data_IF_201813891046
#
_entry.id   IF_201813891046
#
_cell.length_a   1.000
_cell.length_b   1.000
_cell.length_c   1.000
_cell.angle_alpha   90.00
_cell.angle_beta   90.00
_cell.angle_gamma   90.00
#
_symmetry.space_group_name_H-M   'P 1'
#
loop_
_entity.id
_entity.type
_entity.pdbx_description
1 polymer ?
#
# COMPACT_ATOMS: atom_id res chain seq x y z
N UNK A 1 41.59 18.73 -33.48
CA UNK A 1 42.65 18.38 -32.80
C UNK A 1 42.92 19.40 -31.97
N UNK A 2 41.99 19.12 -30.88
CA UNK A 2 42.19 20.01 -29.77
C UNK A 2 42.71 19.95 -28.00
N UNK A 3 43.54 19.81 -27.60
CA UNK A 3 44.94 19.65 -26.68
C UNK A 3 44.38 19.66 -25.01
N UNK A 4 44.98 18.63 -24.35
CA UNK A 4 44.43 18.74 -22.97
C UNK A 4 45.49 19.58 -22.30
N UNK A 5 44.62 20.38 -21.54
CA UNK A 5 45.73 20.81 -19.89
C UNK A 5 44.88 20.33 -18.93
N UNK A 6 45.56 19.93 -18.03
CA UNK A 6 45.62 19.42 -16.60
C UNK A 6 45.29 20.35 -15.27
N UNK A 7 45.18 20.07 -14.48
CA UNK A 7 45.69 20.97 -13.07
C UNK A 7 44.23 21.13 -12.00
N UNK A 8 44.27 20.20 -10.74
CA UNK A 8 44.84 20.92 -9.78
C UNK A 8 43.77 20.77 -8.38
N UNK A 9 44.30 19.17 -7.78
CA UNK A 9 43.71 18.97 -6.45
C UNK A 9 44.87 19.38 -5.44
N UNK A 10 44.17 20.01 -4.20
CA UNK A 10 44.78 20.40 -3.28
C UNK A 10 44.57 19.37 -1.82
N UNK A 11 45.77 18.89 -2.00
CA UNK A 11 46.15 18.43 -0.33
C UNK A 11 46.69 19.68 0.69
N UNK A 12 45.81 19.24 1.89
CA UNK A 12 46.42 19.40 2.93
C UNK A 12 46.48 18.76 3.98
N UNK A 13 47.56 18.54 4.45
CA UNK A 13 48.44 17.60 5.90
C UNK A 13 48.83 18.71 6.90
N UNK A 14 49.03 18.42 7.90
CA UNK A 14 50.06 18.84 9.15
C UNK A 14 48.99 19.70 9.90
N UNK A 15 49.03 19.16 11.21
CA UNK A 15 48.54 19.57 12.88
C UNK A 15 49.77 20.90 13.36
N UNK A 16 49.92 20.89 14.29
CA UNK A 16 50.36 20.01 15.40
C UNK A 16 49.69 21.54 16.83
N UNK A 17 49.86 20.07 18.22
CA UNK A 17 50.02 20.82 19.47
C UNK A 17 48.69 19.66 20.23
N UNK A 18 49.59 18.50 21.09
CA UNK A 18 49.81 19.10 22.20
C UNK A 18 49.10 19.53 23.60
N UNK A 19 48.55 19.14 24.17
CA UNK A 19 49.67 19.14 25.95
C UNK A 19 49.25 17.21 26.83
N UNK A 20 50.33 16.73 26.89
CA UNK A 20 50.65 15.65 28.55
C UNK A 20 50.52 16.69 29.35
N UNK A 21 50.23 15.58 30.46
CA UNK A 21 50.24 15.85 32.47
C UNK A 21 49.67 16.32 32.91
N UNK A 22 49.10 15.95 34.02
CA UNK A 22 49.53 15.07 34.45
C UNK A 22 48.48 14.63 36.25
N UNK A 23 48.83 13.31 36.39
CA UNK A 23 48.27 12.56 38.42
C UNK A 23 47.44 13.05 38.99
N UNK A 24 47.25 12.04 39.56
CA UNK A 24 46.51 12.50 40.90
C UNK A 24 45.38 11.25 41.16
N UNK A 25 46.16 10.31 42.11
CA UNK A 25 45.52 8.79 42.56
C UNK A 25 44.28 10.04 43.72
N UNK A 26 43.37 9.53 43.93
CA UNK A 26 42.53 9.68 45.36
C UNK A 26 41.50 8.61 45.30
N UNK A 27 41.61 7.71 46.07
CA UNK A 27 40.96 6.45 46.48
C UNK A 27 39.86 7.67 47.74
N UNK A 28 38.75 7.73 47.50
CA UNK A 28 37.68 8.12 48.15
C UNK A 28 36.41 6.70 47.78
N UNK A 29 36.28 5.81 49.07
CA UNK A 29 34.95 5.43 49.38
C UNK A 29 34.11 6.48 48.95
N UNK A 30 33.08 5.50 48.06
CA UNK A 30 31.35 6.28 47.93
C UNK A 30 30.76 5.17 48.34
N UNK A 31 29.85 5.17 49.40
CA UNK A 31 28.50 4.27 49.84
C UNK A 31 27.72 3.89 48.90
N UNK A 32 27.52 2.57 49.66
CA UNK A 32 26.27 2.34 49.09
C UNK A 32 24.83 3.33 48.85
N UNK A 33 24.74 4.03 47.90
CA UNK A 33 23.33 4.69 47.99
C UNK A 33 22.63 3.84 46.94
N UNK A 34 21.97 2.81 46.99
CA UNK A 34 20.80 1.66 46.32
C UNK A 34 19.72 2.72 45.83
N UNK A 35 20.14 3.45 44.76
CA UNK A 35 19.01 4.38 44.12
C UNK A 35 17.98 3.24 43.84
N UNK A 36 16.78 3.73 43.94
CA UNK A 36 15.46 2.98 43.65
C UNK A 36 15.51 3.51 42.30
N UNK A 37 15.69 3.14 41.26
CA UNK A 37 15.51 3.27 39.72
C UNK A 37 14.68 2.39 39.78
N UNK A 38 13.45 2.61 39.41
CA UNK A 38 12.27 1.93 39.21
C UNK A 38 12.42 1.04 37.95
N UNK A 39 12.79 0.24 38.03
CA UNK A 39 13.01 -0.88 37.15
C UNK A 39 11.85 -0.98 36.28
N UNK A 40 11.95 -0.48 34.68
CA UNK A 40 11.04 -0.64 33.81
C UNK A 40 9.93 -1.76 33.71
N UNK A 41 8.52 -1.69 34.79
CA UNK A 41 7.98 -2.39 34.28
C UNK A 41 8.39 -3.57 33.51
N UNK A 42 8.40 -4.97 33.15
CA UNK A 42 8.49 -5.49 32.09
C UNK A 42 7.21 -5.80 31.80
N UNK A 43 6.44 -5.18 31.06
CA UNK A 43 5.17 -5.35 30.05
C UNK A 43 5.07 -6.96 29.98
N UNK A 44 4.16 -7.56 30.53
CA UNK A 44 3.71 -8.85 30.81
C UNK A 44 4.18 -9.40 29.58
N UNK A 45 5.42 -10.02 28.95
CA UNK A 45 5.92 -10.57 27.66
C UNK A 45 5.05 -11.90 27.59
N UNK A 46 4.45 -12.19 28.59
CA UNK A 46 3.65 -13.81 28.57
C UNK A 46 2.44 -13.94 27.77
N UNK A 47 1.40 -12.95 27.42
CA UNK A 47 0.28 -12.51 27.11
C UNK A 47 0.03 -11.73 26.31
N UNK A 48 0.52 -11.92 24.72
CA UNK A 48 0.34 -10.92 23.71
C UNK A 48 -1.69 -10.77 23.86
N UNK A 49 -1.56 -9.21 23.54
CA UNK A 49 -2.85 -8.58 23.58
C UNK A 49 -3.67 -9.85 22.44
N UNK A 50 -4.68 -10.09 22.55
CA UNK A 50 -5.75 -10.78 21.68
C UNK A 50 -5.46 -10.37 20.48
N UNK A 51 -5.65 -11.20 19.10
CA UNK A 51 -5.44 -10.76 17.78
C UNK A 51 -6.82 -9.31 17.79
N UNK A 52 -7.13 -8.34 16.86
CA UNK A 52 -8.00 -7.62 16.40
C UNK A 52 -9.22 -8.34 15.41
N UNK A 53 -10.47 -8.24 16.33
CA UNK A 53 -11.14 -9.06 15.29
C UNK A 53 -11.23 -8.89 14.06
N UNK A 54 -10.73 -7.93 13.15
CA UNK A 54 -10.46 -7.95 11.60
C UNK A 54 -9.63 -8.69 10.97
N UNK A 55 -8.68 -8.81 12.31
CA UNK A 55 -7.41 -10.12 11.90
C UNK A 55 -8.01 -11.93 12.47
N UNK A 56 -8.67 -11.77 13.29
CA UNK A 56 -8.84 -12.88 13.77
C UNK A 56 -9.98 -13.65 12.55
N UNK A 57 -11.13 -12.66 12.19
CA UNK A 57 -12.28 -12.88 11.15
C UNK A 57 -10.96 -13.24 9.90
N UNK A 58 -10.36 -12.42 9.16
CA UNK A 58 -9.67 -12.99 7.62
C UNK A 58 -7.91 -14.11 7.74
N UNK A 59 -8.39 -14.23 9.21
CA UNK A 59 -7.63 -15.58 9.27
C UNK A 59 -8.41 -16.91 9.38
N UNK A 60 -9.51 -16.27 9.95
CA UNK A 60 -10.71 -17.36 10.24
C UNK A 60 -11.21 -18.10 8.91
N UNK A 61 -11.32 -16.95 7.58
CA UNK A 61 -11.99 -16.98 6.04
C UNK A 61 -11.18 -17.70 5.32
N UNK A 62 -9.18 -17.62 5.66
CA UNK A 62 -8.16 -18.65 4.94
C UNK A 62 -8.40 -19.62 5.31
N UNK A 63 -8.82 -20.11 6.85
CA UNK A 63 -9.02 -21.44 7.14
C UNK A 63 -9.69 -22.00 6.62
N UNK A 64 -11.45 -21.42 6.40
CA UNK A 64 -12.68 -22.31 6.22
C UNK A 64 -12.37 -22.32 4.31
N UNK A 65 -11.45 -21.46 3.82
CA UNK A 65 -11.30 -21.19 2.14
C UNK A 65 -12.67 -20.30 1.75
N UNK A 66 -13.88 -19.87 2.95
CA UNK A 66 -14.39 -18.74 2.59
C UNK A 66 -14.06 -17.51 1.91
N UNK A 67 -12.59 -16.69 2.15
CA UNK A 67 -11.78 -15.84 1.80
C UNK A 67 -11.53 -16.12 0.03
N UNK A 68 -10.94 -17.23 -0.35
CA UNK A 68 -11.11 -17.53 -1.46
C UNK A 68 -12.32 -18.00 -2.44
N UNK A 69 -13.18 -18.49 -2.06
CA UNK A 69 -14.86 -18.47 -2.62
C UNK A 69 -15.13 -17.28 -2.74
N UNK A 70 -15.39 -16.25 -1.81
CA UNK A 70 -15.82 -15.03 -1.73
C UNK A 70 -14.86 -14.27 -3.16
N UNK A 71 -13.88 -14.20 -3.35
CA UNK A 71 -12.90 -13.69 -4.06
C UNK A 71 -13.28 -14.55 -5.64
N UNK A 72 -13.23 -15.73 -5.33
CA UNK A 72 -13.21 -16.58 -6.73
C UNK A 72 -15.09 -15.47 -7.37
N UNK A 73 -16.13 -15.48 -6.71
CA UNK A 73 -16.97 -14.93 -6.49
C UNK A 73 -17.32 -13.66 -7.30
N UNK A 74 -16.25 -12.57 -6.73
CA UNK A 74 -16.15 -11.38 -7.19
C UNK A 74 -15.17 -11.61 -8.72
N UNK A 75 -14.45 -12.38 -8.47
CA UNK A 75 -13.93 -12.33 -10.09
C UNK A 75 -14.70 -12.74 -11.27
N UNK A 76 -15.30 -13.92 -10.82
CA UNK A 76 -16.66 -14.07 -11.33
C UNK A 76 -17.72 -12.79 -12.28
N UNK A 77 -17.75 -12.03 -11.58
CA UNK A 77 -18.28 -10.82 -12.06
C UNK A 77 -18.31 -10.39 -13.21
N UNK A 78 -19.01 -10.11 -14.21
CA UNK A 78 -18.67 -9.52 -15.39
C UNK A 78 -18.73 -8.27 -15.71
N UNK A 79 -16.79 -8.04 -16.21
CA UNK A 79 -16.56 -6.47 -16.35
C UNK A 79 -15.35 -6.04 -15.63
N UNK A 80 -14.47 -7.66 -14.60
CA UNK A 80 -13.39 -6.84 -13.88
C UNK A 80 -11.87 -7.16 -15.10
N UNK A 81 -12.36 -5.76 -15.26
CA UNK A 81 -10.68 -6.77 -15.94
C UNK A 81 -9.50 -5.66 -15.51
N UNK A 82 -8.46 -6.61 -15.16
CA UNK A 82 -7.24 -6.13 -14.42
C UNK A 82 -6.50 -4.66 -15.43
N UNK A 83 -6.91 -3.91 -15.35
CA UNK A 83 -6.03 -2.52 -15.49
C UNK A 83 -6.62 -1.37 -14.75
N UNK A 84 -5.63 -0.59 -14.53
CA UNK A 84 -5.86 0.69 -13.83
C UNK A 84 -7.46 1.73 -14.29
N UNK A 85 -8.31 0.74 -14.99
CA UNK A 85 -9.37 1.34 -16.14
C UNK A 85 -10.02 2.02 -14.81
N UNK A 86 -10.71 3.39 -15.18
CA UNK A 86 -12.02 4.14 -14.63
C UNK A 86 -12.72 3.22 -14.22
N UNK A 87 -13.77 3.08 -13.70
CA UNK A 87 -15.38 2.72 -13.39
C UNK A 87 -15.63 2.53 -14.08
N UNK A 88 -15.69 3.06 -15.33
CA UNK A 88 -16.42 3.35 -16.47
C UNK A 88 -16.33 2.08 -17.89
N UNK A 89 -15.15 1.27 -17.25
CA UNK A 89 -14.48 0.20 -18.38
C UNK A 89 -14.53 -0.51 -17.43
N UNK A 90 -14.66 -0.57 -16.32
CA UNK A 90 -14.45 -1.82 -14.90
C UNK A 90 -16.38 -2.42 -15.32
N UNK A 91 -17.12 -1.15 -15.66
CA UNK A 91 -18.36 -2.06 -15.72
C UNK A 91 -18.69 -1.33 -16.69
N UNK A 92 -19.18 -2.04 -17.91
CA UNK A 92 -19.26 -1.36 -19.66
C UNK A 92 -20.81 -0.84 -19.87
N UNK A 93 -21.43 -0.95 -18.17
CA UNK A 93 -23.17 -0.69 -18.13
C UNK A 93 -23.25 1.00 -18.49
N UNK A 94 -22.00 1.39 -17.51
CA UNK A 94 -21.73 2.64 -17.63
C UNK A 94 -21.62 4.13 -19.03
N UNK A 95 -20.43 2.53 -19.34
CA UNK A 95 -20.19 3.10 -20.98
C UNK A 95 -21.34 3.56 -21.83
N UNK A 96 -22.29 2.96 -22.26
CA UNK A 96 -23.47 2.60 -22.67
C UNK A 96 -23.67 4.08 -23.10
N UNK A 97 -23.95 4.53 -21.72
CA UNK A 97 -24.91 6.28 -21.69
C UNK A 97 -23.52 7.19 -22.86
N UNK A 98 -22.62 6.99 -22.99
CA UNK A 98 -21.78 8.04 -23.72
C UNK A 98 -21.31 8.37 -25.00
N UNK A 99 -21.49 9.33 -25.34
CA UNK A 99 -21.36 9.34 -26.99
C UNK A 99 -20.62 8.98 -27.45
N UNK A 100 -20.11 8.21 -28.69
CA UNK A 100 -19.01 7.48 -29.39
C UNK A 100 -17.69 8.73 -29.57
N UNK A 101 -18.09 10.19 -29.84
CA UNK A 101 -17.55 10.80 -30.09
C UNK A 101 -16.35 11.49 -28.63
N UNK A 102 -17.51 11.55 -28.33
CA UNK A 102 -17.14 11.87 -26.35
C UNK A 102 -16.06 11.14 -25.59
N UNK A 103 -15.98 9.46 -26.19
CA UNK A 103 -15.66 8.74 -25.52
C UNK A 103 -13.79 8.62 -26.68
N UNK A 104 -13.86 8.65 -27.87
CA UNK A 104 -12.87 9.22 -28.44
C UNK A 104 -11.99 10.35 -27.98
N UNK A 105 -12.45 11.32 -27.69
CA UNK A 105 -11.79 13.01 -27.23
C UNK A 105 -11.16 12.41 -25.81
N UNK A 106 -11.87 11.98 -25.29
CA UNK A 106 -11.22 11.46 -23.83
C UNK A 106 -10.02 10.39 -23.93
N UNK A 107 -10.15 9.19 -24.62
CA UNK A 107 -8.92 8.37 -24.70
C UNK A 107 -8.04 9.26 -25.37
N UNK A 108 -8.39 10.48 -26.52
CA UNK A 108 -7.27 10.99 -26.97
C UNK A 108 -6.81 12.03 -25.78
N UNK A 109 -7.37 12.61 -24.97
CA UNK A 109 -6.76 13.59 -23.81
C UNK A 109 -6.19 12.43 -22.98
N UNK A 110 -6.96 10.98 -22.55
CA UNK A 110 -6.04 10.23 -21.60
C UNK A 110 -4.64 10.01 -22.37
N UNK A 111 -3.96 9.95 -23.29
CA UNK A 111 -3.11 9.11 -24.32
C UNK A 111 -1.98 10.78 -24.15
N UNK A 112 -2.42 11.66 -24.30
CA UNK A 112 -1.56 12.60 -24.02
C UNK A 112 -0.54 12.91 -23.13
N UNK A 113 0.70 12.66 -23.22
CA UNK A 113 1.91 12.81 -22.44
C UNK A 113 2.40 14.18 -21.89
N UNK A 114 1.79 15.14 -22.75
CA UNK A 114 2.32 16.39 -22.23
C UNK A 114 1.00 17.13 -21.22
N UNK A 115 1.53 17.40 -19.74
CA UNK A 115 0.45 18.11 -18.88
C UNK A 115 0.04 19.07 -19.66
N UNK A 116 0.29 20.23 -19.94
CA UNK A 116 -0.38 21.38 -20.34
C UNK A 116 -1.10 20.74 -21.36
N UNK A 117 -0.77 19.87 -22.74
CA UNK A 117 -1.68 19.47 -23.82
C UNK A 117 -2.90 18.33 -22.69
N UNK A 118 -3.02 17.92 -22.20
CA UNK A 118 -3.64 16.82 -21.32
C UNK A 118 -5.12 17.66 -20.92
N UNK A 119 -4.39 19.44 -20.24
CA UNK A 119 -5.28 20.14 -19.37
C UNK A 119 -5.80 20.81 -20.11
N UNK A 120 -5.69 21.30 -21.24
CA UNK A 120 -6.20 21.65 -22.73
C UNK A 120 -7.13 21.37 -23.56
N UNK A 121 -6.70 20.01 -23.91
CA UNK A 121 -7.88 18.59 -24.43
C UNK A 121 -9.31 18.60 -23.48
N UNK A 122 -8.96 18.64 -21.96
CA UNK A 122 -9.61 18.07 -21.03
C UNK A 122 -10.84 19.25 -20.79
N UNK A 123 -10.39 20.46 -20.98
CA UNK A 123 -11.06 22.13 -20.41
C UNK A 123 -12.20 21.64 -21.46
N UNK A 124 -11.17 21.62 -23.46
CA UNK A 124 -12.23 21.69 -24.48
C UNK A 124 -13.29 20.41 -24.54
N UNK A 125 -13.19 19.60 -23.82
CA UNK A 125 -14.17 18.68 -23.42
C UNK A 125 -15.14 18.99 -23.03
N UNK A 126 -14.59 19.34 -20.90
CA UNK A 126 -15.59 19.76 -20.59
C UNK A 126 -16.83 20.73 -21.32
N UNK A 127 -16.44 21.69 -21.66
CA UNK A 127 -17.02 22.93 -22.25
C UNK A 127 -18.10 22.22 -23.18
N UNK A 128 -18.55 21.47 -23.58
CA UNK A 128 -18.99 21.20 -24.31
C UNK A 128 -20.31 19.57 -24.11
N UNK A 129 -19.75 19.36 -22.52
CA UNK A 129 -20.38 17.63 -22.20
C UNK A 129 -21.46 18.36 -21.26
N UNK A 130 -22.46 17.51 -21.43
CA UNK A 130 -23.46 17.83 -20.41
C UNK A 130 -23.47 16.61 -19.18
N UNK A 131 -23.94 17.44 -18.13
CA UNK A 131 -23.90 17.18 -16.53
C UNK A 131 -24.03 15.68 -16.36
N UNK A 132 -23.31 14.63 -15.70
CA UNK A 132 -23.56 12.85 -16.31
C UNK A 132 -22.66 12.06 -15.88
N UNK A 133 -22.59 11.44 -16.24
CA UNK A 133 -21.16 10.36 -16.57
C UNK A 133 -19.80 10.81 -16.81
N UNK A 134 -20.10 11.47 -18.21
CA UNK A 134 -19.10 11.88 -18.80
C UNK A 134 -18.41 13.02 -18.08
N UNK A 135 -19.18 14.31 -17.23
CA UNK A 135 -18.32 15.23 -16.33
C UNK A 135 -17.70 14.37 -15.50
N UNK A 136 -18.05 13.85 -14.63
CA UNK A 136 -17.75 12.90 -13.38
C UNK A 136 -16.19 11.95 -14.23
N UNK A 137 -16.29 11.68 -15.37
CA UNK A 137 -14.65 10.95 -15.60
C UNK A 137 -14.27 12.40 -15.92
N UNK A 138 -14.29 13.10 -16.45
CA UNK A 138 -13.38 14.55 -16.88
C UNK A 138 -13.00 15.16 -15.52
N UNK A 139 -14.11 15.26 -14.23
CA UNK A 139 -13.21 15.53 -12.84
C UNK A 139 -12.16 14.97 -12.75
N UNK A 140 -12.62 13.28 -12.47
CA UNK A 140 -11.73 12.57 -12.12
C UNK A 140 -10.34 12.81 -13.44
N UNK A 141 -10.53 12.75 -14.04
CA UNK A 141 -9.34 12.63 -15.28
C UNK A 141 -8.46 14.03 -14.88
N UNK A 142 -9.03 15.22 -14.82
CA UNK A 142 -8.44 16.33 -13.88
C UNK A 142 -8.18 16.22 -13.26
N UNK A 143 -8.14 15.59 -11.62
CA UNK A 143 -8.13 15.00 -10.28
C UNK A 143 -6.85 14.42 -10.29
N UNK A 144 -6.69 12.92 -11.10
CA UNK A 144 -5.34 12.47 -11.89
C UNK A 144 -4.26 12.96 -11.98
N UNK A 145 -4.24 14.14 -13.35
CA UNK A 145 -3.73 15.20 -13.77
C UNK A 145 -2.68 15.90 -12.93
N UNK A 146 -3.88 16.56 -11.67
CA UNK A 146 -3.12 17.66 -10.43
C UNK A 146 -2.79 16.82 -9.75
N UNK A 147 -2.89 15.25 -9.57
CA UNK A 147 -2.23 14.56 -8.13
C UNK A 147 -0.43 14.39 -8.96
N UNK A 148 -0.81 14.41 -10.48
CA UNK A 148 0.97 13.92 -10.91
C UNK A 148 1.84 15.21 -11.49
N UNK A 149 1.25 16.18 -11.21
CA UNK A 149 1.81 17.73 -11.30
C UNK A 149 1.90 18.07 -9.49
N UNK A 150 1.46 16.67 -8.58
CA UNK A 150 2.21 17.77 -6.85
C UNK A 150 0.52 18.84 -6.68
N UNK A 151 -0.04 19.23 -7.51
CA UNK A 151 -1.50 19.78 -7.21
C UNK A 151 -2.54 18.85 -6.52
N UNK A 152 -2.01 18.58 -5.21
CA UNK A 152 -3.57 18.12 -4.55
C UNK A 152 -4.30 18.70 -3.74
N UNK A 153 -4.12 20.01 -3.71
CA UNK A 153 -5.23 20.80 -3.60
C UNK A 153 -6.54 20.88 -4.68
N UNK A 154 -5.74 21.29 -5.45
CA UNK A 154 -6.61 20.97 -6.96
C UNK A 154 -7.11 19.58 -7.33
N UNK A 155 -6.42 18.64 -7.17
CA UNK A 155 -7.29 17.37 -6.97
C UNK A 155 -8.42 17.23 -6.24
N UNK A 156 -8.02 17.71 -5.45
CA UNK A 156 -9.37 17.75 -4.43
C UNK A 156 -10.24 18.39 -4.38
N UNK A 157 -10.36 19.88 -5.27
CA UNK A 157 -11.25 20.22 -5.85
C UNK A 157 -11.87 19.90 -7.08
N UNK A 158 -11.40 19.10 -7.67
CA UNK A 158 -11.58 18.05 -9.10
C UNK A 158 -12.37 16.80 -8.41
N UNK A 159 -12.05 16.37 -7.05
CA UNK A 159 -13.15 15.55 -6.53
C UNK A 159 -13.91 15.49 -6.00
N UNK A 160 -14.47 16.67 -5.33
CA UNK A 160 -15.66 17.42 -4.78
C UNK A 160 -16.66 18.06 -5.60
N UNK A 161 -15.99 18.14 -7.00
CA UNK A 161 -16.87 18.34 -8.48
C UNK A 161 -17.42 17.27 -8.66
N UNK A 162 -16.41 16.09 -8.89
CA UNK A 162 -17.02 14.60 -9.10
C UNK A 162 -17.84 13.67 -7.92
N UNK A 163 -18.23 14.05 -6.83
CA UNK A 163 -18.79 13.95 -5.63
C UNK A 163 -19.98 14.01 -5.82
N UNK A 164 -20.27 15.33 -6.31
CA UNK A 164 -21.09 16.23 -6.52
C UNK A 164 -22.16 15.77 -7.95
N UNK A 165 -21.74 14.61 -8.57
CA UNK A 165 -22.43 14.14 -10.03
C UNK A 165 -22.73 12.76 -9.70
N UNK A 166 -23.96 12.55 -9.36
CA UNK A 166 -24.67 11.33 -9.42
C UNK A 166 -24.34 10.11 -9.78
N UNK A 167 -23.40 8.82 -9.41
CA UNK A 167 -23.12 7.48 -9.83
C UNK A 167 -23.98 6.15 -8.88
N UNK A 168 -23.46 5.59 -9.87
CA UNK A 168 -24.16 4.46 -8.99
C UNK A 168 -22.53 4.14 -7.71
N UNK A 169 -23.39 3.46 -6.58
CA UNK A 169 -21.98 3.40 -5.48
C UNK A 169 -20.67 3.08 -5.85
N UNK A 170 -20.77 2.01 -6.63
CA UNK A 170 -19.38 0.95 -6.93
C UNK A 170 -18.63 2.30 -7.95
N UNK A 171 -19.21 2.82 -8.31
CA UNK A 171 -18.01 3.90 -9.07
C UNK A 171 -17.12 4.94 -8.31
N UNK A 172 -18.16 5.25 -7.08
CA UNK A 172 -17.40 5.75 -5.75
C UNK A 172 -15.83 5.46 -5.35
N UNK A 173 -15.43 3.73 -5.82
CA UNK A 173 -14.31 3.70 -5.76
C UNK A 173 -12.70 4.43 -6.51
N UNK A 174 -13.55 5.11 -7.48
CA UNK A 174 -12.39 6.07 -8.13
C UNK A 174 -11.84 7.03 -7.36
N UNK A 175 -12.94 7.73 -6.92
CA UNK A 175 -12.83 8.74 -6.30
C UNK A 175 -11.99 8.43 -4.81
N UNK A 176 -12.60 7.56 -3.93
CA UNK A 176 -12.08 7.52 -3.24
C UNK A 176 -10.33 6.44 -2.63
N UNK A 177 -10.39 6.60 -4.23
CA UNK A 177 -8.75 5.69 -4.70
C UNK A 177 -7.91 6.90 -4.34
N UNK A 178 -8.15 8.13 -5.63
CA UNK A 178 -7.80 9.42 -5.68
C UNK A 178 -7.70 10.26 -4.62
N UNK A 179 -8.54 9.96 -3.73
CA UNK A 179 -8.68 10.99 -2.72
C UNK A 179 -7.51 10.34 -1.43
N UNK A 180 -7.51 8.77 -1.57
CA UNK A 180 -6.48 8.23 -0.85
C UNK A 180 -4.69 8.61 -1.26
N UNK A 181 -4.49 9.23 -2.57
CA UNK A 181 -3.20 9.43 -3.09
C UNK A 181 -3.34 10.95 -3.11
N UNK A 182 -3.95 11.39 -2.42
CA UNK A 182 -4.16 12.64 -2.19
C UNK A 182 -3.60 13.35 -0.46
N UNK A 183 -4.02 12.68 0.22
CA UNK A 183 -3.46 12.80 1.43
C UNK A 183 -1.98 11.94 1.82
N UNK A 184 -1.34 12.35 2.75
CA UNK A 184 0.11 12.02 3.12
C UNK A 184 -0.55 11.63 4.60
N UNK A 185 -1.34 10.93 4.74
CA UNK A 185 -1.55 10.62 6.53
C UNK A 185 -2.19 8.93 6.15
N UNK A 186 -1.09 8.06 6.69
CA UNK A 186 -1.44 6.72 5.80
C UNK A 186 -2.85 5.90 6.13
N UNK A 187 -3.04 6.24 7.61
CA UNK A 187 -4.35 5.72 8.38
C UNK A 187 -5.52 6.76 7.35
N UNK A 188 -5.76 7.74 7.46
CA UNK A 188 -6.73 8.27 5.97
C UNK A 188 -6.96 7.37 4.66
N UNK A 189 -5.64 7.39 4.35
CA UNK A 189 -5.49 6.66 3.32
C UNK A 189 -5.82 5.25 2.80
N UNK A 190 -5.67 4.51 4.30
CA UNK A 190 -5.75 3.33 4.58
C UNK A 190 -7.15 2.97 4.81
N UNK A 191 -8.20 4.18 5.28
CA UNK A 191 -9.57 3.91 5.03
C UNK A 191 -10.06 4.55 3.94
N UNK A 192 -9.77 5.12 3.12
CA UNK A 192 -9.70 5.68 1.87
C UNK A 192 -9.64 4.50 1.14
N UNK A 193 -8.79 3.63 1.03
CA UNK A 193 -8.69 2.40 -0.01
C UNK A 193 -9.92 1.41 0.63
N UNK A 194 -9.60 1.00 1.73
CA UNK A 194 -10.41 0.21 2.53
C UNK A 194 -12.30 0.49 1.84
N UNK A 195 -12.78 1.86 1.71
CA UNK A 195 -13.92 2.30 1.37
C UNK A 195 -13.83 2.24 -0.55
N UNK A 196 -12.84 1.92 -1.01
CA UNK A 196 -12.85 1.99 -2.61
C UNK A 196 -12.86 0.54 -2.84
N UNK A 197 -12.41 -0.09 -1.78
CA UNK A 197 -12.38 -1.80 -2.29
C UNK A 197 -13.89 -2.55 -2.04
N UNK A 198 -14.34 -1.60 -0.90
CA UNK A 198 -16.01 -2.00 -0.45
C UNK A 198 -17.11 -1.18 -1.09
N UNK A 199 -16.31 -0.43 -1.70
CA UNK A 199 -17.59 0.08 -3.08
C UNK A 199 -17.32 -1.09 -4.59
N UNK A 200 -15.98 -0.77 -4.87
CA UNK A 200 -15.68 -1.69 -5.95
C UNK A 200 -14.69 -2.84 -5.48
N UNK A 201 -14.92 -4.22 -4.93
CA UNK A 201 -14.36 -5.47 -4.51
C UNK A 201 -12.98 -5.77 -5.68
N UNK A 202 -13.96 -5.58 -6.94
CA UNK A 202 -12.88 -6.10 -8.38
C UNK A 202 -11.81 -4.91 -8.86
N UNK A 203 -11.26 -3.17 -7.80
CA UNK A 203 -10.84 -2.61 -8.00
C UNK A 203 -9.32 -3.04 -7.93
N UNK A 204 -8.79 -3.70 -8.88
CA UNK A 204 -7.45 -4.25 -8.82
C UNK A 204 -6.41 -2.77 -8.28
N UNK A 205 -6.29 -2.12 -9.03
CA UNK A 205 -5.60 -0.61 -8.29
C UNK A 205 -5.76 -0.43 -6.55
N UNK A 206 -6.68 -0.57 -6.04
CA UNK A 206 -6.70 -0.21 -4.64
C UNK A 206 -6.37 -1.23 -4.00
N UNK A 207 -7.12 -2.44 -4.14
CA UNK A 207 -6.33 -3.79 -3.69
C UNK A 207 -4.64 -4.06 -3.60
N UNK A 208 -4.28 -3.53 -4.85
CA UNK A 208 -2.83 -3.39 -4.74
C UNK A 208 -2.19 -2.48 -3.58
N UNK A 209 -2.51 -1.42 -4.12
CA UNK A 209 -2.39 0.30 -3.13
C UNK A 209 -2.51 -0.67 -1.63
N UNK A 210 -3.45 -0.56 -0.96
CA UNK A 210 -3.71 -1.18 0.34
C UNK A 210 -3.20 -2.31 0.91
N UNK A 211 -2.57 -3.51 -0.25
CA UNK A 211 -1.51 -4.62 0.26
C UNK A 211 -0.26 -3.52 0.39
N UNK A 212 -0.03 -2.49 -0.29
CA UNK A 212 1.37 -2.09 -0.37
C UNK A 212 1.28 -1.18 1.13
N UNK A 213 0.54 0.02 1.27
CA UNK A 213 0.34 0.63 2.22
C UNK A 213 0.23 -0.22 3.70
N UNK A 214 -0.15 -1.14 3.99
CA UNK A 214 -0.14 -1.89 4.63
C UNK A 214 0.90 -3.00 4.83
N UNK A 215 1.92 -2.97 4.58
CA UNK A 215 3.44 -3.86 3.74
C UNK A 215 4.31 -2.59 5.03
N UNK A 216 3.69 -1.47 4.09
CA UNK A 216 4.60 0.06 4.87
C UNK A 216 4.01 0.17 6.08
N UNK A 217 2.89 0.29 6.81
CA UNK A 217 2.42 0.36 7.85
C UNK A 217 2.03 1.31 7.98
N UNK A 218 0.54 1.20 8.81
CA UNK A 218 -0.20 2.25 8.72
C UNK A 218 -0.42 2.83 10.19
N UNK A 219 0.58 2.14 11.46
CA UNK A 219 1.05 2.41 12.80
C UNK A 219 1.53 1.52 13.61
N UNK A 220 2.18 1.76 14.97
CA UNK A 220 2.66 0.73 15.33
C UNK A 220 2.01 0.51 16.88
N UNK A 221 0.83 0.21 16.82
CA UNK A 221 0.46 -0.50 18.08
C UNK A 221 -0.49 -1.35 17.27
N UNK A 222 -0.27 -2.54 18.46
CA UNK A 222 -0.88 -4.04 18.03
C UNK A 222 -2.33 -3.98 17.03
N UNK A 223 -3.61 -3.28 17.69
CA UNK A 223 -4.33 -3.23 16.73
C UNK A 223 -4.61 -2.25 15.42
N UNK A 224 -3.44 -1.46 14.97
CA UNK A 224 -3.21 -0.98 13.97
C UNK A 224 -2.04 -2.13 13.03
N UNK A 225 -1.47 -3.02 13.71
CA UNK A 225 -0.51 -4.12 13.21
C UNK A 225 -1.79 -5.20 12.65
N UNK A 226 -2.36 -5.26 13.32
CA UNK A 226 -3.35 -6.54 13.13
C UNK A 226 -4.17 -6.21 12.03
N UNK A 227 -4.81 -4.62 12.24
CA UNK A 227 -5.09 -4.21 10.66
C UNK A 227 -4.82 -4.66 9.35
N UNK A 228 -3.48 -4.05 9.72
CA UNK A 228 -2.64 -4.20 8.47
C UNK A 228 -2.25 -5.60 7.89
N UNK A 229 -2.14 -6.49 8.76
CA UNK A 229 -1.95 -8.05 8.38
C UNK A 229 -3.39 -8.39 7.66
N UNK A 230 -4.47 -7.68 8.31
CA UNK A 230 -6.06 -8.65 8.07
C UNK A 230 -6.02 -7.71 6.81
N UNK A 231 -5.17 -6.65 6.17
CA UNK A 231 -5.49 -6.39 4.88
C UNK A 231 -4.85 -6.76 4.18
N UNK A 232 -3.32 -6.56 4.65
CA UNK A 232 -2.68 -7.56 3.46
C UNK A 232 -3.00 -9.20 3.39
N UNK A 233 -3.70 -9.69 3.93
CA UNK A 233 -4.38 -10.92 3.83
C UNK A 233 -5.37 -11.02 2.78
N UNK A 234 -6.78 -10.05 3.25
CA UNK A 234 -7.52 -9.88 2.30
C UNK A 234 -7.35 -9.53 0.84
N UNK A 235 -6.74 -7.98 0.74
CA UNK A 235 -6.22 -8.03 -0.20
C UNK A 235 -5.61 -8.88 -1.40
N UNK A 236 -4.94 -9.12 -0.93
CA UNK A 236 -3.72 -10.53 -1.74
C UNK A 236 -4.62 -11.80 -2.17
N UNK A 237 -5.26 -11.88 -1.19
CA UNK A 237 -6.37 -13.45 -1.50
C UNK A 237 -7.21 -12.93 -3.17
N UNK A 238 -7.55 -11.56 -3.04
CA UNK A 238 -8.39 -11.32 -3.78
C UNK A 238 -7.81 -10.58 -5.33
N UNK A 239 -6.61 -10.41 -4.72
CA UNK A 239 -5.74 -10.18 -6.03
C UNK A 239 -5.26 -11.37 -6.93
N UNK A 240 -5.21 -12.31 -5.73
CA UNK A 240 -5.23 -13.89 -6.74
C UNK A 240 -6.14 -14.16 -7.48
N UNK A 241 -7.43 -14.29 -7.03
CA UNK A 241 -8.93 -14.45 -8.15
C UNK A 241 -9.49 -13.21 -8.96
N UNK A 242 -8.78 -11.82 -8.82
CA UNK A 242 -8.71 -11.02 -10.28
C UNK A 242 -7.31 -11.30 -11.37
N UNK A 243 -6.52 -11.84 -10.74
CA UNK A 243 -5.29 -11.94 -11.34
C UNK A 243 -5.61 -12.73 -12.56
N UNK A 244 -5.52 -12.06 -14.03
CA UNK A 244 -5.85 -13.17 -15.33
C UNK A 244 -4.07 -13.50 -15.40
N UNK A 245 -3.05 -12.63 -15.45
CA UNK A 245 -1.59 -13.20 -15.62
C UNK A 245 -0.71 -12.70 -14.18
N UNK A 246 0.39 -14.07 -14.10
CA UNK A 246 1.18 -14.02 -13.06
C UNK A 246 1.91 -12.61 -13.31
N UNK A 247 2.27 -12.09 -14.17
CA UNK A 247 3.02 -10.67 -14.74
C UNK A 247 2.37 -9.61 -13.72
N UNK A 248 0.97 -9.95 -13.05
CA UNK A 248 0.56 -8.60 -11.97
C UNK A 248 1.06 -8.98 -10.55
N UNK A 249 1.20 -10.07 -10.48
CA UNK A 249 1.90 -10.42 -9.11
C UNK A 249 3.20 -10.10 -9.21
N UNK A 250 4.42 -10.44 -10.33
CA UNK A 250 5.53 -9.97 -10.57
C UNK A 250 5.93 -8.41 -10.25
N UNK A 251 4.42 -7.36 -10.83
CA UNK A 251 4.34 -5.96 -10.15
C UNK A 251 4.73 -5.83 -8.98
N UNK A 252 3.63 -6.84 -8.05
CA UNK A 252 3.44 -6.36 -6.48
C UNK A 252 4.73 -6.67 -6.37
N UNK A 253 5.36 -7.68 -6.33
CA UNK A 253 6.65 -8.45 -5.71
C UNK A 253 7.68 -7.59 -6.18
N UNK A 254 7.61 -7.04 -7.08
CA UNK A 254 8.81 -5.77 -7.31
C UNK A 254 8.67 -4.33 -7.01
N UNK A 255 7.53 -4.64 -6.29
CA UNK A 255 7.12 -2.93 -5.34
C UNK A 255 7.51 -2.96 -4.08
N UNK A 256 7.57 -4.19 -3.37
CA UNK A 256 8.71 -4.72 -2.14
C UNK A 256 9.73 -4.07 -2.37
N UNK A 257 10.67 -3.68 -3.57
CA UNK A 257 11.73 -3.28 -3.34
C UNK A 257 11.86 -2.05 -3.35
N UNK A 258 12.74 -1.73 -2.52
CA UNK A 258 12.98 -0.64 -1.39
C UNK A 258 12.23 -0.57 0.10
N UNK A 259 11.01 -0.80 0.18
CA UNK A 259 10.53 -1.21 1.41
C UNK A 259 11.66 -1.80 2.87
N UNK A 260 10.93 -1.58 3.67
CA UNK A 260 11.75 -1.77 5.22
C UNK A 260 11.98 -3.38 5.46
N UNK A 261 12.86 -4.21 5.05
CA UNK A 261 12.56 -5.73 5.56
C UNK A 261 12.18 -5.92 7.30
N UNK A 262 11.03 -6.30 7.08
CA UNK A 262 10.30 -6.59 8.77
C UNK A 262 9.15 -7.49 8.39
N UNK A 263 8.38 -7.80 9.51
CA UNK A 263 6.60 -8.91 9.62
C UNK A 263 6.27 -8.26 8.58
N UNK A 264 5.60 -7.35 8.20
CA UNK A 264 5.09 -6.75 7.24
C UNK A 264 4.71 -7.05 5.89
N UNK A 265 6.08 -7.05 5.20
CA UNK A 265 6.59 -7.03 3.97
C UNK A 265 7.12 -8.34 3.69
N UNK A 266 7.30 -9.29 5.16
CA UNK A 266 7.41 -10.62 4.80
C UNK A 266 5.97 -11.22 4.78
N UNK A 267 5.03 -10.78 5.37
CA UNK A 267 4.01 -11.22 5.36
C UNK A 267 3.08 -11.10 3.65
N UNK A 268 3.29 -10.05 3.43
CA UNK A 268 3.03 -9.72 1.85
C UNK A 268 3.65 -10.50 1.08
N UNK A 269 4.93 -10.69 0.95
CA UNK A 269 5.63 -11.34 0.18
C UNK A 269 5.41 -12.92 0.20
N UNK A 270 5.00 -13.19 1.35
CA UNK A 270 4.58 -14.92 1.28
C UNK A 270 3.28 -14.78 0.89
N UNK A 271 2.77 -14.24 0.95
CA UNK A 271 1.47 -14.73 0.53
C UNK A 271 1.14 -14.24 -0.88
N UNK A 272 1.78 -13.32 -1.49
CA UNK A 272 2.43 -13.18 -3.30
C UNK A 272 2.99 -14.35 -3.69
N UNK A 273 3.71 -15.32 -2.96
CA UNK A 273 4.46 -16.25 -3.41
C UNK A 273 3.17 -17.61 -2.93
N UNK A 274 2.63 -17.49 -2.16
CA UNK A 274 1.38 -18.61 -1.82
C UNK A 274 0.15 -18.44 -3.51
N UNK A 275 0.06 -17.21 -3.98
CA UNK A 275 -0.69 -16.58 -4.60
C UNK A 275 -0.02 -17.00 -6.11
N UNK A 276 1.17 -17.24 -6.03
CA UNK A 276 1.84 -17.94 -7.52
C UNK A 276 2.10 -19.34 -7.63
N UNK A 277 1.45 -19.85 -6.56
CA UNK A 277 1.95 -21.41 -6.48
C UNK A 277 3.22 -21.75 -6.09
N UNK A 278 3.97 -20.78 -5.31
CA UNK A 278 5.64 -21.03 -4.90
C UNK A 278 5.34 -20.84 -3.31
N UNK A 279 4.58 -22.10 -3.41
CA UNK A 279 3.66 -22.26 -2.12
C UNK A 279 5.25 -22.74 -1.16
N UNK A 280 6.38 -23.73 -1.44
CA UNK A 280 7.66 -23.68 -1.00
C UNK A 280 8.73 -22.64 -0.51
N UNK A 281 8.39 -21.64 -1.19
CA UNK A 281 9.12 -20.00 -0.61
C UNK A 281 8.53 -19.33 -0.24
N UNK A 282 7.11 -19.53 -0.28
CA UNK A 282 6.26 -18.86 1.01
C UNK A 282 6.27 -19.18 2.21
N UNK A 283 6.53 -20.56 2.66
CA UNK A 283 6.85 -21.54 3.82
C UNK A 283 8.41 -20.60 4.29
N UNK A 284 9.06 -20.59 3.72
CA UNK A 284 10.58 -20.56 3.84
C UNK A 284 10.94 -19.20 4.08
N UNK A 285 10.27 -18.19 3.47
CA UNK A 285 9.67 -16.41 3.43
C UNK A 285 9.63 -16.23 5.04
N UNK A 286 7.89 -17.04 5.15
CA UNK A 286 7.61 -16.87 6.78
C UNK A 286 8.45 -17.25 7.90
N UNK A 287 9.04 -18.74 7.62
CA UNK A 287 9.79 -19.23 8.59
C UNK A 287 11.07 -18.21 8.72
N UNK A 288 11.59 -17.83 8.10
CA UNK A 288 12.96 -17.05 7.88
C UNK A 288 12.29 -15.52 8.73
N UNK A 289 10.62 -15.28 8.50
CA UNK A 289 10.54 -13.69 8.91
C UNK A 289 9.72 -13.77 10.57
N UNK A 290 9.76 -15.36 11.01
CA UNK A 290 9.33 -15.83 12.60
C UNK A 290 10.65 -15.84 13.42
N UNK A 291 11.77 -16.14 12.40
CA UNK A 291 13.57 -15.92 13.23
C UNK A 291 13.55 -14.49 13.32
N UNK A 292 13.60 -13.70 12.77
CA UNK A 292 13.48 -11.86 13.04
C UNK A 292 12.21 -11.36 13.46
N UNK A 293 11.16 -11.36 13.38
CA UNK A 293 10.42 -10.93 14.20
C UNK A 293 10.45 -10.28 15.22
N UNK A 294 10.25 -9.18 16.12
CA UNK A 294 10.77 -8.52 17.45
C UNK A 294 9.51 -8.94 18.29
N UNK A 295 9.72 -7.90 19.62
CA UNK A 295 9.29 -8.22 20.58
C UNK A 295 7.80 -7.13 21.04
N UNK A 296 8.10 -6.41 20.12
CA UNK A 296 6.60 -5.43 20.28
C UNK A 296 5.42 -5.83 20.24
N UNK A 297 4.88 -4.85 20.54
CA UNK A 297 2.74 -5.89 20.93
C UNK A 297 2.96 -5.42 19.10
N UNK A 298 3.28 -4.95 17.74
CA UNK A 298 3.08 -4.92 16.51
C UNK A 298 3.62 -6.02 16.42
N UNK A 299 4.86 -6.74 16.42
CA UNK A 299 5.48 -7.99 16.21
C UNK A 299 5.07 -8.96 16.56
N UNK A 300 3.92 -8.89 17.95
CA UNK A 300 3.11 -9.86 18.52
C UNK A 300 1.87 -10.64 17.54
N UNK A 301 1.53 -9.63 16.90
CA UNK A 301 0.53 -9.66 15.91
C UNK A 301 0.59 -10.29 14.68
N UNK A 302 2.00 -9.58 13.91
CA UNK A 302 2.53 -10.11 12.90
C UNK A 302 2.86 -11.42 12.67
N UNK A 303 3.10 -12.05 14.40
CA UNK A 303 3.81 -13.30 14.34
C UNK A 303 2.69 -13.91 14.44
N UNK A 304 1.66 -14.54 14.64
CA UNK A 304 0.25 -14.62 14.85
C UNK A 304 -0.67 -14.32 13.75
N UNK A 305 -0.34 -13.70 12.50
CA UNK A 305 -0.57 -13.62 11.26
C UNK A 305 0.23 -14.91 10.53
N UNK A 306 1.81 -14.62 10.88
CA UNK A 306 2.77 -15.48 10.08
C UNK A 306 2.33 -16.76 10.53
N UNK A 307 2.55 -17.01 11.53
CA UNK A 307 2.36 -18.52 12.31
C UNK A 307 0.88 -19.43 11.65
N UNK A 308 0.19 -18.60 11.63
CA UNK A 308 -1.31 -18.96 11.33
C UNK A 308 -1.40 -19.58 9.86
N UNK A 309 -0.78 -18.20 8.89
CA UNK A 309 -0.40 -18.48 7.38
C UNK A 309 0.31 -19.77 7.20
N UNK A 310 1.62 -20.57 7.88
CA UNK A 310 2.31 -21.40 7.77
C UNK A 310 1.61 -22.64 7.96
N UNK A 311 0.54 -22.50 9.23
CA UNK A 311 0.01 -23.64 9.22
C UNK A 311 -1.01 -24.11 8.08
N UNK A 312 -2.07 -23.04 7.79
CA UNK A 312 -2.90 -23.51 6.39
C UNK A 312 -2.05 -23.61 5.33
N UNK A 313 -1.05 -23.45 5.06
CA UNK A 313 -0.01 -23.86 4.10
C UNK A 313 0.58 -25.05 4.45
N UNK A 314 0.46 -25.68 5.10
CA UNK A 314 0.98 -27.04 5.78
C UNK A 314 0.16 -28.29 5.16
N UNK A 315 -1.21 -27.75 5.36
CA UNK A 315 -2.50 -28.75 5.26
C UNK A 315 -2.52 -29.00 3.88
N UNK A 316 -2.59 -27.66 2.89
CA UNK A 316 -2.37 -28.01 1.40
C UNK A 316 -1.80 -29.82 0.77
N UNK A 317 -1.07 -30.44 1.49
CA UNK A 317 0.09 -31.75 0.93
C UNK A 317 -1.11 -32.64 0.49
N UNK A 318 -1.33 -32.85 -1.05
CA UNK A 318 -1.83 -34.10 -1.30
C UNK A 318 -1.18 -35.90 -0.62
#
# INVERSE_FOLDING_TARGET
>A
MATMTDGHAPRINDAPGGWRAAWGAATALLLAAAALVPVPEQTDAQNPPPPPPELSEALSDVESGEAEAEAEAVAGEDGLVAAGTPCMMRHKRVATGVDRALRHRLAAATLATGPDLKETLLKQIEAGTPPGPATWRLALARAELALRDGRSRDAISHLDRAAAIEMPDWCRGDEHFLRAAATSQSKEAASLLDAAVAADPGFWAAQERLAILSAEGTGYDAATCGRDAARTIRATIQLGALATHDAQFERLERSLVGLEPNGRTALLHGMILRQTGRTDAARDRWSAALAGVGASECDAMLRVAIERMLETTSEERP
#
